data_IF_634555871824
#
_entry.id   IF_634555871824
#
_cell.length_a   1.000
_cell.length_b   1.000
_cell.length_c   1.000
_cell.angle_alpha   90.00
_cell.angle_beta   90.00
_cell.angle_gamma   90.00
#
_symmetry.space_group_name_H-M   'P 1'
#
loop_
_entity.id
_entity.type
_entity.pdbx_description
1 polymer ?
#
# COMPACT_ATOMS: atom_id res chain seq x y z
N UNK A 1 -23.37 -18.34 -5.25
CA UNK A 1 -23.04 -18.81 -6.45
C UNK A 1 -24.09 -18.55 -7.87
N UNK A 2 -25.42 -17.78 -7.67
CA UNK A 2 -26.25 -17.39 -8.50
C UNK A 2 -26.27 -16.45 -8.55
N UNK A 3 -25.88 -15.31 -7.78
CA UNK A 3 -25.96 -13.33 -7.37
C UNK A 3 -24.77 -12.85 -8.21
N UNK A 4 -23.60 -13.76 -8.74
CA UNK A 4 -22.17 -13.03 -9.20
C UNK A 4 -22.05 -13.42 -10.87
N UNK A 5 -23.75 -13.88 -11.80
CA UNK A 5 -23.75 -13.95 -12.78
C UNK A 5 -24.54 -12.72 -13.51
N UNK A 6 -25.16 -11.74 -12.97
CA UNK A 6 -26.09 -10.78 -13.30
C UNK A 6 -25.39 -9.45 -13.42
N UNK A 7 -24.18 -8.93 -12.73
CA UNK A 7 -23.64 -8.23 -13.05
C UNK A 7 -22.79 -8.02 -14.27
N UNK A 8 -22.78 -8.85 -14.53
CA UNK A 8 -21.30 -8.74 -16.33
C UNK A 8 -22.29 -8.79 -17.47
N UNK A 9 -23.73 -8.75 -17.12
CA UNK A 9 -24.94 -8.94 -18.55
C UNK A 9 -24.90 -7.44 -18.53
N UNK A 10 -25.65 -6.48 -17.56
CA UNK A 10 -26.15 -6.01 -17.52
C UNK A 10 -24.62 -4.69 -17.89
N UNK A 11 -23.59 -4.25 -17.90
CA UNK A 11 -22.73 -3.50 -18.13
C UNK A 11 -22.21 -3.87 -19.35
N UNK A 12 -21.96 -5.39 -20.38
CA UNK A 12 -22.04 -5.58 -21.77
C UNK A 12 -23.47 -4.96 -22.56
N UNK A 13 -24.38 -4.55 -21.87
CA UNK A 13 -25.35 -4.27 -22.50
C UNK A 13 -25.27 -2.39 -22.99
N UNK A 14 -24.33 -1.90 -22.11
CA UNK A 14 -24.49 -0.31 -22.18
C UNK A 14 -23.79 -0.23 -23.44
N UNK A 15 -22.60 -0.76 -23.33
CA UNK A 15 -21.21 -0.74 -24.22
C UNK A 15 -22.15 -0.89 -25.48
N UNK A 16 -22.50 -1.89 -26.19
CA UNK A 16 -22.99 -1.98 -27.27
C UNK A 16 -24.31 -0.78 -27.73
N UNK A 17 -24.73 0.12 -26.75
CA UNK A 17 -25.54 1.14 -27.40
C UNK A 17 -24.60 2.25 -27.59
N UNK A 18 -24.50 2.07 -29.31
CA UNK A 18 -23.81 3.14 -30.10
C UNK A 18 -25.04 4.37 -29.54
N UNK A 19 -24.73 4.95 -28.40
CA UNK A 19 -25.81 6.17 -28.68
C UNK A 19 -25.79 7.54 -29.32
N UNK A 20 -24.70 7.69 -29.54
CA UNK A 20 -24.36 8.71 -30.50
C UNK A 20 -24.64 8.53 -32.40
N UNK A 21 -24.65 7.01 -32.82
CA UNK A 21 -25.45 7.38 -33.81
C UNK A 21 -26.63 7.38 -34.17
N UNK A 22 -27.31 6.85 -32.93
CA UNK A 22 -29.23 6.82 -32.66
C UNK A 22 -29.69 8.58 -32.93
N UNK A 23 -28.67 8.78 -31.93
CA UNK A 23 -29.47 10.89 -31.90
C UNK A 23 -28.91 11.18 -33.21
N UNK A 24 -27.91 11.18 -34.06
CA UNK A 24 -27.33 11.96 -34.98
C UNK A 24 -28.47 11.54 -36.41
N UNK A 25 -29.64 10.56 -36.12
CA UNK A 25 -30.98 10.30 -37.32
C UNK A 25 -32.32 10.84 -37.04
N UNK A 26 -32.15 12.02 -35.90
CA UNK A 26 -33.60 12.28 -35.54
C UNK A 26 -34.18 13.55 -36.56
N UNK A 27 -32.77 14.22 -37.28
CA UNK A 27 -33.30 15.22 -38.12
C UNK A 27 -33.99 14.90 -39.18
N UNK A 28 -34.26 13.99 -39.42
CA UNK A 28 -34.71 13.28 -40.95
C UNK A 28 -36.46 13.82 -40.73
N UNK A 29 -36.91 14.60 -41.99
CA UNK A 29 -38.57 14.93 -42.09
C UNK A 29 -39.24 14.05 -41.72
N UNK A 30 -38.81 12.48 -41.24
CA UNK A 30 -39.98 11.65 -41.18
C UNK A 30 -40.69 10.98 -40.00
N UNK A 31 -40.25 11.90 -38.84
CA UNK A 31 -40.31 11.16 -37.64
C UNK A 31 -41.34 11.93 -36.88
N UNK A 32 -42.74 11.94 -36.53
CA UNK A 32 -43.73 12.22 -36.33
C UNK A 32 -42.69 13.18 -34.56
N UNK A 33 -43.77 14.34 -34.82
CA UNK A 33 -43.30 15.10 -33.20
C UNK A 33 -42.86 14.74 -32.21
N UNK A 34 -44.84 14.23 -31.98
CA UNK A 34 -45.01 13.04 -30.46
C UNK A 34 -43.47 11.80 -30.42
N UNK A 35 -42.85 11.35 -31.33
CA UNK A 35 -41.96 10.27 -31.45
C UNK A 35 -40.91 10.80 -31.08
N UNK A 36 -40.25 11.80 -31.55
CA UNK A 36 -39.18 12.87 -30.58
C UNK A 36 -38.91 13.35 -29.48
N UNK A 37 -40.29 13.84 -29.02
CA UNK A 37 -40.35 14.20 -27.98
C UNK A 37 -40.25 12.80 -26.97
N UNK A 38 -40.99 11.77 -27.59
CA UNK A 38 -41.03 10.70 -26.36
C UNK A 38 -39.41 10.03 -26.88
N UNK A 39 -38.81 9.95 -27.64
CA UNK A 39 -37.32 9.22 -27.68
C UNK A 39 -36.98 10.41 -26.85
N UNK A 40 -36.50 11.88 -26.63
CA UNK A 40 -35.88 12.54 -26.03
C UNK A 40 -36.22 12.32 -24.43
N UNK A 41 -37.75 12.24 -23.99
CA UNK A 41 -37.73 11.67 -22.81
C UNK A 41 -37.46 10.47 -22.26
N UNK A 42 -37.63 9.34 -22.88
CA UNK A 42 -36.80 8.23 -22.80
C UNK A 42 -34.90 8.33 -22.67
N UNK A 43 -34.60 8.89 -23.47
CA UNK A 43 -33.03 9.22 -23.15
C UNK A 43 -32.70 9.71 -22.08
N UNK A 44 -33.30 10.89 -21.51
CA UNK A 44 -33.17 11.74 -20.13
C UNK A 44 -33.53 11.11 -19.20
N UNK A 45 -34.88 9.97 -19.09
CA UNK A 45 -35.08 9.29 -18.18
C UNK A 45 -33.92 8.08 -18.05
N UNK A 46 -33.34 7.48 -18.98
CA UNK A 46 -32.49 6.35 -19.06
C UNK A 46 -31.36 7.01 -18.39
N UNK A 47 -30.62 8.45 -19.34
CA UNK A 47 -29.67 8.85 -18.09
C UNK A 47 -29.45 9.01 -16.80
N UNK A 48 -30.90 9.78 -16.75
CA UNK A 48 -31.37 9.61 -14.86
C UNK A 48 -31.15 8.16 -14.44
N UNK A 49 -31.91 7.38 -14.88
CA UNK A 49 -31.85 6.23 -14.12
C UNK A 49 -30.47 5.58 -14.13
N UNK A 50 -29.71 6.11 -15.10
CA UNK A 50 -28.05 5.50 -15.28
C UNK A 50 -27.30 5.98 -13.93
N UNK A 51 -27.73 7.60 -14.05
CA UNK A 51 -27.19 8.23 -12.81
C UNK A 51 -27.42 7.88 -11.42
N UNK A 52 -28.74 7.54 -11.46
CA UNK A 52 -29.39 7.04 -10.17
C UNK A 52 -28.80 5.49 -9.82
N UNK A 53 -28.17 4.43 -10.76
CA UNK A 53 -28.09 3.63 -10.97
C UNK A 53 -26.28 3.60 -10.41
N UNK A 54 -25.97 4.61 -11.00
CA UNK A 54 -24.23 4.55 -10.60
C UNK A 54 -24.43 5.41 -8.95
N UNK A 55 -25.34 5.94 -8.87
CA UNK A 55 -25.17 6.47 -7.10
C UNK A 55 -25.87 5.37 -6.58
N UNK A 56 -26.36 4.14 -6.77
CA UNK A 56 -27.83 3.44 -5.88
C UNK A 56 -26.17 2.22 -5.83
N UNK A 57 -25.72 1.62 -7.12
CA UNK A 57 -24.52 0.33 -6.80
C UNK A 57 -23.37 0.87 -6.75
N UNK A 58 -22.51 1.99 -6.21
CA UNK A 58 -21.95 1.97 -5.31
C UNK A 58 -21.96 1.71 -3.79
N UNK A 59 -22.30 0.59 -4.04
CA UNK A 59 -22.43 -0.05 -1.83
C UNK A 59 -22.06 1.51 -1.72
N UNK A 60 -22.42 2.25 -0.34
CA UNK A 60 -21.93 2.41 0.85
C UNK A 60 -21.41 1.96 1.60
N UNK A 61 -20.51 0.98 0.67
CA UNK A 61 -19.16 0.32 1.60
C UNK A 61 -19.30 1.22 2.84
N UNK A 62 -19.63 0.86 3.76
CA UNK A 62 -18.76 1.46 5.31
C UNK A 62 -17.52 1.28 4.81
N UNK A 63 -16.74 2.32 4.54
CA UNK A 63 -15.36 2.29 3.65
C UNK A 63 -14.37 1.69 5.58
N UNK A 64 -13.93 0.36 5.23
CA UNK A 64 -12.82 0.13 5.98
C UNK A 64 -11.26 0.63 5.54
N UNK A 65 -10.65 1.09 6.31
CA UNK A 65 -9.50 1.98 5.48
C UNK A 65 -8.35 0.64 5.32
N UNK A 66 -8.48 0.70 3.69
CA UNK A 66 -7.30 -0.52 3.08
C UNK A 66 -6.31 -0.18 3.97
N UNK A 67 -5.63 -0.95 4.20
CA UNK A 67 -3.44 -1.33 4.42
C UNK A 67 -2.69 -1.78 3.45
N UNK A 68 -2.11 -0.78 3.17
CA UNK A 68 -0.56 -0.73 2.23
C UNK A 68 0.27 -1.16 3.49
N UNK A 69 0.79 -2.45 2.91
CA UNK A 69 2.05 -2.97 3.70
C UNK A 69 3.65 -2.02 3.45
N UNK A 70 3.95 -0.98 4.22
CA UNK A 70 4.57 0.04 3.80
C UNK A 70 6.10 -0.86 4.28
N UNK A 71 6.79 -1.60 2.89
CA UNK A 71 7.91 -1.58 2.55
C UNK A 71 8.26 -2.78 2.74
N UNK A 72 6.53 -3.76 2.87
CA UNK A 72 6.45 -4.79 3.59
C UNK A 72 5.50 -5.35 4.91
N UNK A 73 5.03 -3.88 5.30
CA UNK A 73 4.52 -3.72 6.89
C UNK A 73 4.97 -4.31 8.05
N UNK A 74 5.61 -4.46 8.03
CA UNK A 74 6.75 -4.98 9.77
C UNK A 74 8.18 -4.46 8.92
N UNK A 75 8.22 -3.04 8.57
CA UNK A 75 9.37 -2.44 8.23
C UNK A 75 9.66 -1.38 8.88
N UNK A 76 10.81 -0.45 8.97
CA UNK A 76 11.34 0.89 10.07
C UNK A 76 11.09 0.52 11.27
N UNK A 77 11.21 1.54 12.34
CA UNK A 77 12.11 2.17 13.29
C UNK A 77 11.70 0.93 13.99
N UNK A 78 11.20 0.61 14.54
CA UNK A 78 11.06 -0.74 15.69
C UNK A 78 11.28 -2.29 14.58
N UNK A 79 11.35 -2.36 13.45
CA UNK A 79 11.31 -3.91 12.97
C UNK A 79 12.53 -4.21 13.28
N UNK A 80 12.68 -5.85 13.30
CA UNK A 80 13.77 -6.07 13.15
C UNK A 80 13.68 -7.52 11.98
N UNK A 81 13.28 -6.98 10.90
CA UNK A 81 13.09 -7.24 9.22
C UNK A 81 13.23 -6.72 8.39
N UNK A 82 14.28 -7.15 7.89
CA UNK A 82 15.16 -5.76 6.47
C UNK A 82 13.65 -5.87 5.61
N UNK A 83 13.58 -4.35 5.61
CA UNK A 83 12.53 -4.01 4.63
C UNK A 83 12.97 -4.12 3.07
N UNK A 84 11.85 -4.06 2.08
CA UNK A 84 11.55 -4.71 0.68
C UNK A 84 12.37 -6.16 0.98
N UNK A 85 12.57 -7.25 1.61
CA UNK A 85 12.76 -8.48 1.73
C UNK A 85 11.63 -9.33 1.56
N UNK A 86 11.64 -10.05 1.01
CA UNK A 86 10.66 -11.67 0.90
C UNK A 86 9.90 -11.77 2.37
N UNK A 87 10.88 -11.93 3.60
CA UNK A 87 10.43 -11.72 4.69
C UNK A 87 9.31 -10.85 4.90
N UNK A 88 9.27 -9.00 4.71
CA UNK A 88 8.72 -8.15 5.52
C UNK A 88 7.01 -8.55 4.29
N UNK A 89 7.65 -8.93 2.81
CA UNK A 89 6.46 -8.81 2.23
C UNK A 89 5.34 -9.82 2.68
N UNK A 90 5.71 -10.84 3.16
CA UNK A 90 5.32 -12.16 3.48
C UNK A 90 4.41 -11.89 4.75
N UNK A 91 5.35 -11.18 5.90
CA UNK A 91 4.62 -10.74 6.95
C UNK A 91 3.78 -8.91 6.54
N UNK A 92 3.58 -8.55 5.76
CA UNK A 92 2.75 -7.65 6.13
C UNK A 92 1.55 -8.02 5.40
N UNK A 93 1.72 -9.30 3.83
CA UNK A 93 0.33 -10.13 3.41
C UNK A 93 -0.06 -10.67 4.47
N UNK A 94 0.67 -11.16 5.33
CA UNK A 94 -0.08 -12.51 6.34
C UNK A 94 -1.23 -11.59 7.31
N UNK A 95 -0.27 -10.78 7.95
CA UNK A 95 -1.02 -9.93 8.85
C UNK A 95 -2.20 -9.44 8.15
N UNK A 96 -2.83 -9.20 6.77
CA UNK A 96 -4.08 -9.09 6.16
C UNK A 96 -3.92 -7.61 5.55
N UNK A 97 -2.26 -7.03 5.34
CA UNK A 97 -2.55 -6.11 4.42
C UNK A 97 -3.04 -6.58 2.62
N UNK A 98 -3.65 -5.59 1.94
CA UNK A 98 -4.57 -5.97 0.82
C UNK A 98 -3.58 -5.22 -0.12
N UNK A 99 -2.54 -4.56 0.23
CA UNK A 99 -1.44 -4.08 -0.63
C UNK A 99 -0.15 -4.07 -0.48
N UNK A 100 0.67 -4.41 -0.88
CA UNK A 100 2.07 -4.87 -0.83
C UNK A 100 3.41 -2.88 -1.32
N UNK A 101 3.75 -2.48 -0.87
CA UNK A 101 4.34 -1.49 -1.26
C UNK A 101 5.67 -0.95 -1.53
N UNK A 102 6.23 -1.27 -2.96
CA UNK A 102 7.21 -1.00 -2.71
C UNK A 102 8.38 0.10 -3.57
N UNK A 103 9.26 0.55 -2.91
CA UNK A 103 10.20 1.57 -3.56
C UNK A 103 11.04 1.42 -4.20
N UNK A 104 10.75 1.57 -5.95
CA UNK A 104 11.39 1.12 -7.09
C UNK A 104 12.78 1.85 -7.22
N UNK A 105 14.03 1.61 -7.38
CA UNK A 105 15.08 2.68 -8.05
C UNK A 105 16.33 1.77 -8.76
N UNK A 106 16.79 2.48 -9.24
CA UNK A 106 17.68 1.25 -10.53
C UNK A 106 18.81 1.19 -10.18
N UNK A 107 19.64 0.01 -10.93
CA UNK A 107 21.01 -0.04 -10.21
C UNK A 107 21.58 0.50 -11.57
N UNK A 108 22.98 0.41 -11.95
CA UNK A 108 24.24 1.14 -12.63
C UNK A 108 23.61 0.40 -14.22
N UNK A 109 23.46 -1.08 -14.40
CA UNK A 109 23.07 -1.56 -15.94
C UNK A 109 21.63 -1.61 -15.66
N UNK A 110 20.88 -0.28 -15.06
CA UNK A 110 19.18 -0.37 -15.93
C UNK A 110 18.71 -1.46 -15.14
N UNK A 111 18.83 -2.20 -14.11
CA UNK A 111 18.01 -2.82 -13.49
C UNK A 111 16.96 -2.37 -12.55
N UNK A 112 15.75 -2.59 -12.46
CA UNK A 112 14.80 -2.15 -11.73
C UNK A 112 15.20 -3.03 -10.15
N UNK A 113 15.24 -2.36 -9.03
CA UNK A 113 15.23 -3.16 -8.08
C UNK A 113 14.34 -2.62 -6.86
N UNK A 114 13.97 -3.04 -5.82
CA UNK A 114 12.79 -2.51 -4.25
C UNK A 114 14.22 -2.16 -3.65
N UNK A 115 13.81 -0.77 -3.32
CA UNK A 115 14.57 -0.38 -1.68
C UNK A 115 14.40 1.25 -1.88
N UNK A 116 14.00 1.74 -0.63
CA UNK A 116 13.81 3.00 -0.40
C UNK A 116 14.61 4.22 -0.85
N UNK A 117 15.90 4.50 -0.58
CA UNK A 117 16.77 5.28 -1.18
C UNK A 117 17.86 4.50 -1.75
N UNK A 118 18.88 5.44 -2.38
CA UNK A 118 19.72 4.79 -3.36
C UNK A 118 21.24 4.64 -2.30
N UNK A 119 21.55 4.75 -1.32
CA UNK A 119 21.93 4.64 -0.40
C UNK A 119 22.24 3.42 0.26
N UNK A 120 23.23 2.08 0.30
CA UNK A 120 23.33 0.71 0.35
C UNK A 120 23.56 0.82 2.00
N UNK A 121 24.77 1.13 2.31
CA UNK A 121 25.13 0.91 3.45
C UNK A 121 24.02 1.20 4.59
N UNK A 122 22.88 1.97 4.62
CA UNK A 122 21.89 1.69 5.68
C UNK A 122 20.95 0.44 5.82
N UNK A 123 20.96 -0.23 4.46
CA UNK A 123 19.92 -1.85 4.54
C UNK A 123 20.92 -2.96 3.98
N UNK A 124 22.08 -2.65 4.39
CA UNK A 124 22.76 -3.67 3.39
C UNK A 124 24.33 -4.27 4.47
N UNK A 125 24.66 -4.83 4.13
CA UNK A 125 26.55 -5.57 4.52
C UNK A 125 27.25 -5.07 3.42
N UNK A 126 27.07 -4.00 2.63
CA UNK A 126 28.15 -3.21 1.81
C UNK A 126 29.58 -3.07 2.63
N UNK A 127 29.36 -2.41 3.90
CA UNK A 127 30.64 -1.78 4.47
C UNK A 127 31.79 -2.83 4.76
N UNK A 128 30.91 -3.80 5.04
CA UNK A 128 31.76 -5.44 5.14
C UNK A 128 32.48 -5.74 3.86
N UNK A 129 32.01 -5.38 2.87
CA UNK A 129 32.80 -5.97 1.43
C UNK A 129 34.32 -5.27 1.00
N UNK A 130 34.63 -5.80 1.32
CA UNK A 130 36.52 -5.30 1.14
C UNK A 130 36.33 -4.73 -0.45
N UNK A 131 36.18 -5.50 -1.35
CA UNK A 131 36.00 -5.54 -2.66
C UNK A 131 35.40 -4.01 -3.09
N UNK A 132 34.14 -3.55 -2.26
CA UNK A 132 33.63 -2.21 -2.63
C UNK A 132 34.23 -1.24 -1.53
N UNK A 133 34.97 -1.21 -0.74
CA UNK A 133 36.04 -0.39 -0.02
C UNK A 133 35.92 1.10 -0.52
N UNK A 134 36.74 1.41 -1.75
CA UNK A 134 37.07 1.74 -2.38
C UNK A 134 35.54 2.84 -3.77
N UNK A 135 34.35 2.72 -3.62
CA UNK A 135 33.54 3.06 -4.02
C UNK A 135 32.81 3.62 -3.02
N UNK A 136 33.39 4.05 -1.84
CA UNK A 136 32.55 4.95 -1.17
C UNK A 136 32.89 6.15 -1.36
N UNK A 137 31.37 7.03 -1.38
CA UNK A 137 31.76 8.61 -1.72
C UNK A 137 30.69 9.45 -1.25
N UNK A 138 30.83 10.68 -1.06
CA UNK A 138 29.79 11.95 -0.54
C UNK A 138 29.04 12.21 -1.90
N UNK A 139 28.31 12.35 -1.41
CA UNK A 139 26.78 12.81 -2.54
C UNK A 139 25.94 13.91 -2.07
N UNK A 140 25.62 14.89 -2.60
CA UNK A 140 24.26 15.49 -2.10
C UNK A 140 23.17 14.86 -2.69
N UNK A 141 22.34 14.07 -2.05
CA UNK A 141 21.14 13.87 -2.62
C UNK A 141 20.07 14.33 -2.42
N UNK A 142 18.74 14.84 -3.22
CA UNK A 142 17.78 15.03 -2.91
C UNK A 142 16.84 13.74 -2.42
N UNK A 143 16.09 13.48 -1.49
CA UNK A 143 15.57 13.11 -1.01
C UNK A 143 14.29 12.41 -1.74
N UNK A 144 13.84 13.05 -2.68
CA UNK A 144 12.90 13.03 -3.57
C UNK A 144 11.70 14.07 -3.87
N UNK A 145 11.18 14.96 -2.66
CA UNK A 145 10.81 15.51 -2.15
C UNK A 145 10.88 16.99 -2.90
N UNK A 146 12.02 17.32 -3.94
CA UNK A 146 12.59 18.47 -4.22
C UNK A 146 12.74 19.78 -3.17
N UNK A 147 12.51 19.52 -1.87
CA UNK A 147 12.71 20.55 -0.79
C UNK A 147 13.85 19.90 -0.19
N UNK A 148 14.12 19.26 0.05
CA UNK A 148 15.28 18.41 1.09
C UNK A 148 16.36 17.93 0.50
N UNK A 149 17.75 18.60 0.54
CA UNK A 149 19.01 18.25 0.37
C UNK A 149 19.80 17.69 1.09
N UNK A 150 20.29 16.52 1.03
CA UNK A 150 20.94 15.80 2.22
C UNK A 150 22.79 15.52 1.74
N UNK A 151 23.67 15.77 2.52
CA UNK A 151 25.31 15.37 1.67
C UNK A 151 25.09 14.08 2.70
N UNK A 152 24.94 13.46 1.78
CA UNK A 152 25.18 11.25 2.64
C UNK A 152 26.60 11.06 1.68
N UNK A 153 27.29 10.14 2.60
CA UNK A 153 28.82 9.39 2.65
C UNK A 153 28.47 8.19 2.62
N UNK A 154 28.70 7.19 1.51
CA UNK A 154 28.25 5.85 1.53
C UNK A 154 28.17 5.00 0.18
N UNK A 155 27.45 4.17 -0.36
CA UNK A 155 27.84 3.74 -1.36
C UNK A 155 26.49 3.83 -2.16
N UNK A 156 26.55 4.31 -3.30
CA UNK A 156 25.39 4.33 -3.94
C UNK A 156 24.97 3.05 -5.12
N UNK A 157 23.37 3.04 -5.52
CA UNK A 157 23.02 1.75 -6.29
C UNK A 157 23.34 2.30 -7.28
N UNK A 158 23.43 3.45 -7.95
CA UNK A 158 23.61 3.43 -9.46
C UNK A 158 25.21 3.30 -9.93
N UNK A 159 26.02 3.59 -8.53
CA UNK A 159 27.39 3.02 -9.18
C UNK A 159 27.59 1.42 -9.11
N UNK A 160 26.32 0.33 -8.75
CA UNK A 160 26.84 -1.19 -8.72
C UNK A 160 25.64 -1.53 -9.60
N UNK A 161 26.16 -2.47 -10.61
CA UNK A 161 25.55 -3.54 -11.35
C UNK A 161 24.40 -4.42 -10.28
N UNK A 162 23.73 -4.43 -10.90
CA UNK A 162 22.32 -5.74 -10.21
C UNK A 162 23.21 -6.76 -9.85
N UNK A 163 24.10 -7.35 -10.54
CA UNK A 163 24.89 -9.13 -9.74
C UNK A 163 25.51 -8.90 -8.72
N UNK A 164 26.53 -7.27 -8.36
CA UNK A 164 26.99 -6.66 -7.37
C UNK A 164 26.22 -6.03 -6.13
N UNK A 165 24.65 -5.97 -6.58
CA UNK A 165 23.99 -5.63 -5.76
C UNK A 165 23.20 -6.84 -5.27
N UNK A 166 22.78 -8.19 -5.63
CA UNK A 166 22.98 -9.25 -5.20
C UNK A 166 23.67 -9.92 -4.64
N UNK A 167 24.84 -10.06 -4.29
CA UNK A 167 25.81 -10.32 -3.67
C UNK A 167 25.77 -9.60 -2.06
N UNK A 168 25.24 -8.36 -1.84
CA UNK A 168 24.85 -8.39 -0.80
C UNK A 168 23.88 -8.68 -0.17
N UNK A 169 23.76 -8.64 0.98
CA UNK A 169 22.79 -9.20 2.47
C UNK A 169 21.94 -7.84 3.13
N UNK A 170 20.43 -8.26 3.12
CA UNK A 170 19.98 -7.08 3.47
C UNK A 170 19.74 -6.97 5.08
N UNK A 171 19.94 -5.79 5.73
CA UNK A 171 19.96 -5.72 7.39
C UNK A 171 18.61 -4.75 7.69
N UNK A 172 18.35 -4.76 8.71
CA UNK A 172 17.16 -3.91 9.37
C UNK A 172 17.87 -2.83 9.52
N UNK A 173 16.68 -1.85 9.31
CA UNK A 173 17.72 -0.05 10.02
C UNK A 173 17.69 0.54 11.15
N UNK A 174 17.11 -0.31 12.15
CA UNK A 174 16.90 0.23 12.70
C UNK A 174 17.98 -0.49 14.62
N UNK A 175 17.55 -2.06 14.22
CA UNK A 175 17.63 -2.90 15.36
C UNK A 175 18.81 -3.98 14.36
N UNK A 176 19.63 -4.64 14.94
CA UNK A 176 20.24 -5.90 14.03
C UNK A 176 19.35 -6.81 14.29
N UNK A 177 18.58 -7.26 13.39
CA UNK A 177 17.73 -8.28 13.63
C UNK A 177 17.78 -9.93 13.56
N UNK A 178 16.99 -10.71 13.12
CA UNK A 178 17.15 -12.45 13.12
C UNK A 178 17.70 -12.50 11.92
N UNK A 179 16.32 -11.71 10.96
CA UNK A 179 16.60 -12.34 9.55
C UNK A 179 17.70 -11.39 9.20
N UNK A 180 18.52 -10.68 9.34
CA UNK A 180 20.14 -10.14 8.72
C UNK A 180 20.50 -11.04 8.31
N UNK A 181 21.26 -10.61 7.17
CA UNK A 181 22.32 -11.83 6.41
C UNK A 181 21.66 -12.92 5.64
N UNK A 182 19.94 -12.70 5.80
CA UNK A 182 19.64 -14.38 5.04
C UNK A 182 19.64 -13.97 3.83
N UNK A 183 18.26 -12.48 3.46
CA UNK A 183 18.03 -12.07 2.20
C UNK A 183 18.88 -11.23 1.46
N UNK A 184 18.82 -11.18 0.24
CA UNK A 184 19.41 -10.35 -0.80
C UNK A 184 18.09 -9.42 -1.53
N UNK A 185 18.81 -8.77 -1.91
CA UNK A 185 17.74 -7.71 -2.62
C UNK A 185 17.23 -8.32 -3.98
N UNK A 186 15.78 -7.77 -3.87
CA UNK A 186 15.13 -7.70 -5.20
C UNK A 186 15.42 -7.51 -6.23
N UNK A 187 14.74 -7.88 -7.41
CA UNK A 187 14.68 -7.08 -8.44
C UNK A 187 13.26 -7.04 -8.36
N UNK A 188 13.01 -5.73 -9.56
CA UNK A 188 11.04 -5.28 -9.32
C UNK A 188 10.29 -6.32 -9.65
N UNK A 189 10.70 -7.33 -10.98
CA UNK A 189 10.48 -8.29 -11.47
C UNK A 189 10.18 -9.47 -10.46
N UNK A 190 11.27 -9.97 -9.88
CA UNK A 190 11.57 -10.80 -8.90
C UNK A 190 10.37 -10.93 -7.84
N UNK A 191 9.98 -8.90 -7.40
CA UNK A 191 9.30 -8.79 -6.41
C UNK A 191 7.96 -9.12 -6.63
N UNK A 192 7.67 -8.74 -8.03
CA UNK A 192 6.04 -9.12 -8.69
C UNK A 192 5.78 -10.36 -8.84
N UNK A 193 6.89 -11.32 -9.03
CA UNK A 193 6.61 -12.51 -9.28
C UNK A 193 6.30 -13.34 -7.78
N UNK A 194 6.91 -12.59 -6.67
CA UNK A 194 6.98 -13.27 -5.01
C UNK A 194 5.66 -12.70 -4.94
N UNK A 195 5.00 -11.60 -5.27
CA UNK A 195 3.26 -11.34 -4.67
C UNK A 195 2.47 -12.10 -4.83
N UNK A 196 2.44 -12.35 -6.57
CA UNK A 196 1.69 -13.29 -7.05
C UNK A 196 1.98 -15.08 -6.76
N UNK A 197 3.00 -15.42 -6.09
CA UNK A 197 3.47 -16.64 -5.35
C UNK A 197 2.64 -16.15 -4.06
N UNK A 198 2.77 -15.34 -3.13
CA UNK A 198 1.90 -15.10 -1.96
C UNK A 198 0.50 -15.01 -2.01
N UNK A 199 0.08 -14.35 -3.15
CA UNK A 199 -1.68 -14.57 -3.37
C UNK A 199 -1.44 -15.59 -3.93
N UNK A 200 -1.49 -16.67 -4.21
CA UNK A 200 -1.77 -17.84 -4.27
C UNK A 200 -2.04 -18.94 -3.47
N UNK A 201 -0.69 -18.50 -2.52
CA UNK A 201 -0.21 -19.12 -1.65
C UNK A 201 -1.51 -19.05 0.07
N UNK A 202 -1.86 -17.61 -0.01
CA UNK A 202 -3.09 -17.02 1.00
C UNK A 202 -4.13 -17.06 0.48
N UNK A 203 -4.24 -17.12 -0.63
CA UNK A 203 -5.98 -17.43 -1.41
C UNK A 203 -7.40 -16.08 -1.57
N UNK A 204 -5.78 -15.31 -1.87
CA UNK A 204 -6.55 -13.69 -2.40
C UNK A 204 -5.00 -13.23 -2.68
N UNK A 205 -5.93 -12.50 -3.89
CA UNK A 205 -4.98 -11.29 -4.49
C UNK A 205 -4.71 -10.23 -4.19
N UNK A 206 -2.89 -9.82 -3.48
CA UNK A 206 -2.52 -8.48 -3.32
C UNK A 206 -2.44 -7.52 -4.46
N UNK A 207 -3.00 -6.60 -4.30
CA UNK A 207 -2.29 -5.07 -4.92
C UNK A 207 -1.17 -5.14 -4.40
N UNK A 208 -0.12 -3.93 -5.50
CA UNK A 208 1.08 -3.12 -5.14
C UNK A 208 1.05 -2.14 -4.89
N UNK A 209 2.02 -1.33 -4.57
CA UNK A 209 1.75 0.19 -4.62
C UNK A 209 3.42 0.74 -5.13
N UNK A 210 3.59 0.54 -6.23
CA UNK A 210 5.44 0.88 -6.73
C UNK A 210 5.41 2.07 -6.45
N UNK A 211 6.31 2.78 -5.67
CA UNK A 211 6.65 4.17 -5.71
C UNK A 211 8.51 4.28 -6.70
N UNK A 212 8.21 5.32 -7.74
CA UNK A 212 9.29 5.68 -8.41
C UNK A 212 10.06 6.92 -7.80
N UNK A 213 11.15 5.77 -6.61
CA UNK A 213 11.96 7.10 -5.63
C UNK A 213 13.02 7.61 -6.60
N UNK A 214 13.20 9.06 -6.23
CA UNK A 214 14.37 9.67 -7.01
C UNK A 214 14.39 10.31 -8.75
N UNK A 215 12.88 9.98 -9.02
CA UNK A 215 12.45 9.92 -10.61
C UNK A 215 13.77 11.00 -11.41
N UNK A 216 13.44 12.02 -11.02
CA UNK A 216 13.85 13.24 -11.45
C UNK A 216 15.74 13.13 -11.04
N UNK A 217 16.26 12.52 -10.24
CA UNK A 217 17.41 12.26 -10.40
C UNK A 217 18.40 11.23 -11.08
N UNK A 218 17.30 10.09 -10.70
CA UNK A 218 17.83 8.92 -11.76
C UNK A 218 17.56 9.15 -13.59
N UNK A 219 16.58 10.05 -13.80
CA UNK A 219 16.59 10.46 -15.30
C UNK A 219 17.79 11.48 -15.70
N UNK A 220 18.12 12.37 -14.62
CA UNK A 220 19.58 13.39 -14.93
C UNK A 220 20.98 11.98 -14.81
N UNK A 221 20.85 10.82 -14.65
CA UNK A 221 22.21 10.66 -14.99
C UNK A 221 21.81 8.93 -15.69
N UNK A 222 20.66 9.11 -16.95
CA UNK A 222 20.60 8.52 -17.76
C UNK A 222 19.61 6.85 -17.13
N UNK A 223 19.49 7.22 -16.33
CA UNK A 223 18.70 5.78 -15.64
C UNK A 223 17.09 6.12 -15.68
N UNK A 224 16.28 6.53 -16.33
CA UNK A 224 14.60 7.12 -16.05
C UNK A 224 14.27 5.53 -15.62
N UNK A 225 13.14 5.77 -14.69
CA UNK A 225 12.70 4.65 -14.13
C UNK A 225 11.35 4.06 -14.86
N UNK A 226 10.40 5.27 -15.72
CA UNK A 226 9.50 4.74 -15.77
C UNK A 226 8.98 3.96 -16.90
N UNK A 227 9.88 4.22 -18.40
CA UNK A 227 9.70 3.14 -18.57
C UNK A 227 9.77 1.71 -18.93
N UNK A 228 10.63 1.62 -17.78
CA UNK A 228 11.13 0.00 -17.12
C UNK A 228 10.22 -0.48 -16.61
N UNK A 229 9.48 0.61 -15.37
CA UNK A 229 8.82 0.13 -14.59
C UNK A 229 7.37 -0.33 -15.56
N UNK A 230 7.05 0.18 -16.60
CA UNK A 230 5.67 -0.20 -16.98
C UNK A 230 6.12 -0.95 -18.13
N UNK A 231 6.98 -1.50 -18.33
CA UNK A 231 7.44 -2.72 -19.28
C UNK A 231 7.65 -3.70 -18.12
N UNK A 232 7.61 -3.90 -16.67
CA UNK A 232 7.81 -4.64 -15.68
C UNK A 232 6.34 -4.88 -15.37
N UNK A 233 5.42 -3.77 -14.73
CA UNK A 233 3.79 -3.62 -15.07
C UNK A 233 3.44 -4.98 -15.78
N UNK A 234 3.55 -4.67 -16.65
CA UNK A 234 2.99 -5.22 -18.53
C UNK A 234 3.16 -6.53 -18.44
N UNK A 235 4.40 -6.60 -18.20
CA UNK A 235 4.76 -8.36 -18.32
C UNK A 235 3.93 -9.39 -16.87
N UNK A 236 3.79 -8.48 -15.74
CA UNK A 236 2.90 -8.96 -14.62
C UNK A 236 1.58 -8.88 -15.21
N UNK A 237 0.89 -8.67 -16.27
CA UNK A 237 -0.29 -8.57 -16.47
C UNK A 237 -1.13 -7.21 -15.80
N UNK A 238 -0.46 -5.92 -15.44
CA UNK A 238 -1.09 -5.17 -14.70
C UNK A 238 -1.06 -4.00 -16.00
N UNK A 239 -2.01 -3.90 -17.38
CA UNK A 239 -1.97 -3.48 -18.50
C UNK A 239 -3.23 -2.72 -18.43
N UNK A 240 -3.26 -1.39 -18.33
CA UNK A 240 -4.46 -0.88 -19.04
C UNK A 240 -5.26 -1.85 -19.91
N UNK A 241 -6.93 -2.24 -19.44
CA UNK A 241 -7.02 -2.42 -20.11
C UNK A 241 -7.05 -3.09 -22.34
N UNK A 242 -6.56 -4.06 -22.37
CA UNK A 242 -6.77 -4.36 -23.88
C UNK A 242 -7.84 -5.87 -24.45
N UNK A 243 -8.31 -4.51 -25.38
CA UNK A 243 -9.68 -5.21 -26.23
C UNK A 243 -9.38 -6.21 -26.62
N UNK A 244 -8.15 -7.25 -26.95
CA UNK A 244 -7.81 -7.86 -27.78
C UNK A 244 -7.80 -9.29 -27.11
N UNK A 245 -7.07 -9.43 -25.52
CA UNK A 245 -7.66 -10.67 -24.93
C UNK A 245 -8.49 -10.18 -23.67
N UNK A 246 -9.51 -11.25 -24.00
CA UNK A 246 -10.58 -11.46 -23.09
C UNK A 246 -10.30 -12.19 -21.76
N UNK A 247 -8.80 -12.56 -21.84
CA UNK A 247 -8.18 -13.36 -20.46
C UNK A 247 -7.24 -12.47 -19.56
N UNK A 248 -7.19 -11.22 -19.91
CA UNK A 248 -6.05 -10.67 -18.72
C UNK A 248 -6.71 -9.30 -18.80
N UNK A 249 -6.30 -8.76 -17.23
CA UNK A 249 -6.36 -7.30 -17.02
C UNK A 249 -8.00 -6.83 -15.88
N UNK A 250 -7.64 -6.41 -15.26
CA UNK A 250 -8.43 -5.68 -14.12
C UNK A 250 -7.98 -4.09 -14.13
N UNK A 251 -7.56 -3.54 -14.82
CA UNK A 251 -7.71 -2.38 -15.70
C UNK A 251 -8.68 -1.14 -15.26
N UNK A 252 -9.40 -0.87 -14.20
CA UNK A 252 -10.48 0.35 -14.19
C UNK A 252 -10.06 1.98 -13.24
N UNK A 253 -9.31 2.87 -13.94
CA UNK A 253 -9.11 3.39 -13.01
C UNK A 253 -10.49 4.21 -12.03
N UNK A 254 -11.64 3.63 -12.33
CA UNK A 254 -12.86 3.70 -11.84
C UNK A 254 -13.20 3.26 -10.58
N UNK A 255 -12.32 2.20 -9.96
CA UNK A 255 -12.47 1.64 -9.00
C UNK A 255 -11.11 0.77 -8.51
N UNK A 256 -10.50 2.20 -7.61
CA UNK A 256 -9.38 1.94 -6.64
C UNK A 256 -9.49 1.24 -5.61
N UNK A 257 -10.52 0.21 -5.40
CA UNK A 257 -10.93 -0.14 -4.03
C UNK A 257 -11.11 -1.55 -4.57
N UNK A 258 -10.30 -2.40 -6.01
CA UNK A 258 -10.17 -3.34 -6.34
C UNK A 258 -9.37 -4.20 -5.86
N UNK A 259 -8.70 -5.16 -4.57
CA UNK A 259 -7.93 -6.15 -4.30
C UNK A 259 -6.97 -6.48 -5.73
N UNK A 260 -6.20 -6.91 -5.71
CA UNK A 260 -5.21 -7.04 -6.81
C UNK A 260 -4.92 -5.69 -7.83
N UNK A 261 -5.26 -4.91 -7.65
CA UNK A 261 -4.72 -3.48 -8.37
C UNK A 261 -3.59 -2.62 -8.16
N UNK A 262 -2.67 -2.41 -9.48
CA UNK A 262 -1.15 -1.88 -9.21
C UNK A 262 -1.73 0.14 -8.89
N UNK A 263 -1.52 0.16 -8.32
CA UNK A 263 -1.43 1.53 -7.67
C UNK A 263 -0.13 2.55 -8.15
N UNK A 264 0.56 3.69 -8.78
CA UNK A 264 1.57 4.00 -8.73
C UNK A 264 1.74 5.42 -8.03
N UNK A 265 2.98 5.52 -7.60
CA UNK A 265 2.85 6.49 -6.97
C UNK A 265 4.32 7.09 -6.44
N UNK A 266 4.55 8.15 -6.61
CA UNK A 266 5.79 9.39 -6.71
C UNK A 266 5.82 10.69 -5.96
N UNK A 267 6.72 11.39 -5.75
CA UNK A 267 6.86 12.44 -5.15
C UNK A 267 6.95 13.24 -6.06
N UNK A 268 7.25 12.98 -7.23
CA UNK A 268 7.38 13.89 -8.68
C UNK A 268 6.19 14.05 -9.93
N UNK A 269 6.09 15.41 -9.93
CA UNK A 269 5.14 15.29 -10.83
C UNK A 269 4.96 15.09 -12.10
N UNK A 270 6.51 15.70 -12.33
CA UNK A 270 6.93 15.10 -13.68
C UNK A 270 7.25 13.54 -14.47
N UNK A 271 7.09 12.81 -12.97
CA UNK A 271 6.55 11.04 -13.14
C UNK A 271 5.36 10.63 -13.23
N UNK A 272 4.79 11.49 -12.61
CA UNK A 272 3.21 10.82 -12.24
C UNK A 272 2.36 11.86 -14.40
N UNK A 273 2.80 12.64 -14.10
CA UNK A 273 2.38 13.56 -15.71
C UNK A 273 3.05 12.29 -16.31
N UNK A 274 4.11 11.74 -16.80
CA UNK A 274 4.72 11.36 -18.11
C UNK A 274 3.66 9.59 -17.49
N UNK A 275 4.09 8.74 -16.35
CA UNK A 275 3.17 7.80 -16.38
C UNK A 275 1.40 7.94 -16.58
N UNK A 276 1.28 8.82 -16.63
CA UNK A 276 -0.17 9.31 -16.52
C UNK A 276 -0.75 9.40 -18.60
N UNK A 277 0.54 9.49 -19.22
CA UNK A 277 0.52 9.04 -21.07
C UNK A 277 1.08 7.98 -21.28
N UNK A 278 1.17 6.73 -20.27
CA UNK A 278 1.52 5.81 -20.74
C UNK A 278 0.64 4.68 -20.18
N UNK A 279 -0.25 4.64 -19.44
CA UNK A 279 -1.06 3.93 -18.80
C UNK A 279 -2.09 4.40 -17.90
N UNK A 280 -3.52 3.77 -18.23
CA UNK A 280 -5.04 4.00 -17.13
C UNK A 280 -4.58 4.08 -16.14
N UNK A 281 -3.82 3.39 -15.36
CA UNK A 281 -3.61 2.91 -13.91
C UNK A 281 -3.50 3.48 -12.88
N UNK A 282 -4.26 3.97 -11.39
CA UNK A 282 -4.27 4.96 -10.94
C UNK A 282 -3.15 5.59 -10.51
N UNK A 283 -2.80 6.83 -10.82
CA UNK A 283 -2.23 7.73 -10.46
C UNK A 283 -1.82 8.60 -8.21
N UNK A 284 -1.31 8.31 -8.08
CA UNK A 284 -1.05 8.92 -6.35
C UNK A 284 0.33 10.14 -6.38
N UNK A 285 -0.26 11.70 -6.12
CA UNK A 285 0.66 12.25 -5.65
C UNK A 285 0.56 12.22 -3.96
N UNK A 286 2.52 11.62 -3.66
CA UNK A 286 3.09 11.66 -2.48
C UNK A 286 3.30 12.96 -2.24
N UNK A 287 2.91 13.31 -1.06
CA UNK A 287 3.02 14.74 -0.42
C UNK A 287 4.01 14.63 0.44
N UNK A 288 5.06 15.51 0.69
CA UNK A 288 6.52 15.97 1.59
C UNK A 288 5.64 16.12 3.32
N UNK A 289 6.66 15.99 3.82
CA UNK A 289 6.30 16.13 5.21
C UNK A 289 6.44 17.58 5.03
N UNK A 290 6.31 18.47 6.19
CA UNK A 290 6.50 19.54 6.73
C UNK A 290 5.77 20.65 5.78
N UNK A 291 6.40 21.98 5.85
CA UNK A 291 5.74 23.72 5.44
C UNK A 291 6.04 23.17 4.13
N UNK A 292 6.89 22.49 3.39
CA UNK A 292 7.00 22.68 1.83
C UNK A 292 5.72 21.86 1.58
N UNK A 293 5.44 20.56 1.82
CA UNK A 293 4.24 19.40 2.00
C UNK A 293 2.79 20.30 2.15
N UNK A 294 2.78 20.92 3.04
CA UNK A 294 1.65 21.73 3.83
C UNK A 294 1.25 22.88 2.56
N UNK A 295 2.37 23.72 1.93
CA UNK A 295 1.60 24.81 1.40
C UNK A 295 1.62 23.93 -0.07
N UNK A 296 1.76 22.95 -0.64
CA UNK A 296 1.18 22.03 -2.28
C UNK A 296 -0.13 21.81 -1.91
N UNK A 297 -0.52 21.64 -0.66
CA UNK A 297 -2.10 21.67 -0.13
C UNK A 297 -3.08 22.02 0.01
N UNK A 298 -2.20 22.88 1.02
CA UNK A 298 -2.69 24.13 2.12
C UNK A 298 -4.82 24.67 0.99
N UNK A 299 -4.39 24.79 -0.07
CA UNK A 299 -5.83 25.17 -0.61
C UNK A 299 -6.19 24.08 -1.46
N UNK A 300 -7.90 23.90 -1.46
CA UNK A 300 -8.25 23.38 -3.07
C UNK A 300 -7.87 23.83 -4.29
N UNK A 301 -7.33 25.11 -4.51
CA UNK A 301 -6.76 26.12 -6.13
C UNK A 301 -5.60 24.54 -6.41
N UNK A 302 -4.79 24.61 -5.00
CA UNK A 302 -3.43 23.72 -4.84
C UNK A 302 -3.73 22.09 -5.31
N UNK A 303 -5.12 21.65 -4.62
CA UNK A 303 -5.18 20.00 -4.60
C UNK A 303 -5.87 20.08 -6.22
N UNK A 304 -6.42 20.99 -7.13
CA UNK A 304 -7.47 21.05 -8.54
C UNK A 304 -6.26 20.60 -9.41
N UNK A 305 -5.17 21.62 -9.14
CA UNK A 305 -3.96 21.40 -10.11
C UNK A 305 -3.32 20.26 -10.33
N UNK A 306 -2.95 19.47 -8.71
CA UNK A 306 -2.92 18.24 -8.76
C UNK A 306 -3.65 17.08 -9.22
N UNK A 307 -4.84 17.31 -9.34
CA UNK A 307 -5.79 16.41 -9.86
C UNK A 307 -5.93 16.57 -11.36
N UNK A 308 -4.91 17.03 -11.80
CA UNK A 308 -5.33 17.02 -13.29
C UNK A 308 -3.86 16.06 -13.62
N UNK A 309 -3.04 15.36 -12.93
CA UNK A 309 -1.98 14.08 -13.07
C UNK A 309 -2.27 12.86 -11.91
N UNK A 310 -3.14 13.50 -11.25
CA UNK A 310 -3.44 12.24 -10.04
C UNK A 310 -4.50 12.06 -9.44
N UNK A 311 -5.36 10.65 -9.57
CA UNK A 311 -6.39 10.37 -8.86
C UNK A 311 -6.63 10.49 -7.24
N UNK A 312 -5.36 10.26 -6.70
CA UNK A 312 -5.35 10.12 -5.44
C UNK A 312 -3.89 11.02 -4.79
N UNK A 313 -4.49 11.69 -3.59
CA UNK A 313 -2.89 12.19 -2.93
C UNK A 313 -2.89 11.54 -1.25
N UNK A 314 -1.74 11.09 -1.59
CA UNK A 314 -1.14 10.20 0.00
C UNK A 314 -0.61 11.46 1.03
N UNK A 315 -0.99 11.58 1.47
CA UNK A 315 -0.60 12.77 2.64
C UNK A 315 0.03 12.21 3.88
N UNK A 316 0.86 12.77 4.57
CA UNK A 316 2.02 12.36 5.41
C UNK A 316 1.06 12.37 7.33
N UNK A 317 1.10 11.65 7.75
CA UNK A 317 0.26 11.41 8.97
C UNK A 317 0.92 12.33 10.29
N UNK A 318 2.17 13.22 9.42
CA UNK A 318 3.04 13.90 10.37
C UNK A 318 2.87 14.84 10.41
N UNK A 319 1.53 15.74 9.81
CA UNK A 319 1.00 16.79 9.65
C UNK A 319 0.09 16.94 11.24
N UNK A 320 0.42 18.31 11.29
CA UNK A 320 -0.74 18.59 12.31
C UNK A 320 -2.17 18.62 12.24
N UNK A 321 -3.45 17.50 12.89
CA UNK A 321 -4.18 17.09 12.85
C UNK A 321 -5.56 17.75 12.48
N UNK A 322 -5.31 19.32 12.53
CA UNK A 322 -6.62 20.08 11.93
C UNK A 322 -5.94 20.32 10.84
N UNK A 323 -4.48 20.62 9.83
CA UNK A 323 -4.17 20.46 8.74
C UNK A 323 -4.76 19.34 8.00
N UNK A 324 -4.03 18.23 8.25
CA UNK A 324 -4.57 16.76 7.70
C UNK A 324 -5.79 16.80 7.70
N UNK A 325 -6.78 17.07 8.53
CA UNK A 325 -8.23 17.19 8.21
C UNK A 325 -8.93 18.24 7.60
N UNK A 326 -7.80 19.38 7.18
CA UNK A 326 -8.63 20.31 6.26
C UNK A 326 -8.28 19.62 4.82
N UNK A 327 -7.12 19.49 4.57
CA UNK A 327 -6.20 18.41 3.57
C UNK A 327 -6.92 17.59 2.70
N UNK A 328 -7.65 16.87 3.57
CA UNK A 328 -8.72 15.41 3.13
C UNK A 328 -9.88 16.23 2.68
N UNK A 329 -9.99 17.66 3.62
CA UNK A 329 -11.45 18.07 2.88
C UNK A 329 -11.21 18.62 1.55
N UNK A 330 -10.15 19.28 1.65
CA UNK A 330 -9.59 19.99 0.27
C UNK A 330 -9.58 19.01 -0.87
N UNK A 331 -8.92 17.82 -0.69
CA UNK A 331 -8.67 16.39 -1.74
C UNK A 331 -9.84 16.31 -1.95
N UNK A 332 -10.98 15.77 -1.21
CA UNK A 332 -12.25 15.57 -1.68
C UNK A 332 -12.87 16.69 -2.57
N UNK A 333 -13.33 17.56 -2.28
CA UNK A 333 -13.55 18.80 -2.78
C UNK A 333 -13.31 18.86 -4.54
N UNK A 334 -11.89 18.74 -4.31
CA UNK A 334 -11.37 18.37 -6.17
C UNK A 334 -11.66 17.23 -6.34
N UNK A 335 -12.65 16.32 -6.26
CA UNK A 335 -12.53 15.25 -6.57
C UNK A 335 -11.40 13.67 -6.56
N UNK A 336 -10.72 14.08 -5.66
CA UNK A 336 -9.52 12.96 -5.44
C UNK A 336 -9.96 12.07 -4.11
N UNK A 337 -9.30 11.09 -4.04
CA UNK A 337 -8.97 10.04 -3.36
C UNK A 337 -7.91 10.44 -2.58
N UNK A 338 -8.20 10.09 -1.17
CA UNK A 338 -6.90 9.91 0.34
C UNK A 338 -6.53 9.32 0.52
N UNK A 339 -4.96 8.61 0.50
CA UNK A 339 -4.29 8.14 1.46
C UNK A 339 -3.26 8.75 2.60
N UNK A 340 -2.70 8.09 3.56
CA UNK A 340 -2.13 8.14 4.46
C UNK A 340 -0.71 7.32 4.71
N UNK A 341 0.41 7.95 4.81
CA UNK A 341 1.09 7.76 5.01
C UNK A 341 2.35 8.45 6.55
N UNK A 342 3.48 7.47 6.83
CA UNK A 342 2.87 6.54 7.39
C UNK A 342 2.29 6.34 8.73
N UNK A 343 1.12 5.42 9.34
CA UNK A 343 0.74 5.55 10.19
C UNK A 343 0.71 4.42 10.82
N UNK A 344 1.43 4.42 11.97
CA UNK A 344 2.21 3.75 12.88
C UNK A 344 1.80 3.78 14.53
N UNK A 345 1.70 2.74 15.32
CA UNK A 345 1.68 2.12 16.62
C UNK A 345 0.65 2.88 17.42
N UNK A 346 -0.19 3.75 16.76
CA UNK A 346 -1.39 5.06 17.64
C UNK A 346 -2.59 4.14 16.75
N UNK A 347 -3.41 3.47 17.89
CA UNK A 347 -4.91 3.39 17.92
C UNK A 347 -5.84 4.27 17.58
N UNK A 348 -5.68 5.81 18.00
CA UNK A 348 -6.75 6.82 17.69
C UNK A 348 -6.05 7.34 16.71
N UNK A 349 -5.36 7.31 15.94
CA UNK A 349 -4.77 7.83 14.54
C UNK A 349 -6.11 6.64 13.80
N UNK A 350 -5.69 5.45 13.29
CA UNK A 350 -6.24 4.66 12.84
C UNK A 350 -7.90 5.35 12.74
N UNK A 351 -8.58 5.22 13.83
CA UNK A 351 -9.80 5.72 14.14
C UNK A 351 -10.02 7.00 13.44
N UNK A 352 -9.42 7.85 13.44
CA UNK A 352 -9.37 9.31 13.14
C UNK A 352 -9.25 9.15 11.72
N UNK A 353 -8.54 8.06 10.93
CA UNK A 353 -8.44 8.17 9.20
C UNK A 353 -9.65 7.34 8.77
N UNK A 354 -10.48 6.31 9.75
CA UNK A 354 -11.71 6.24 9.39
C UNK A 354 -12.55 7.29 9.18
N UNK A 355 -12.53 7.59 10.41
CA UNK A 355 -13.78 8.88 10.53
C UNK A 355 -13.41 10.19 9.50
N UNK A 356 -12.38 10.36 9.04
CA UNK A 356 -12.37 11.61 8.18
C UNK A 356 -12.52 10.98 6.77
N UNK A 357 -12.47 9.95 6.32
CA UNK A 357 -12.95 8.99 5.49
C UNK A 357 -11.48 9.14 4.61
N UNK A 358 -10.76 8.50 5.15
CA UNK A 358 -9.56 8.12 4.18
C UNK A 358 -9.57 6.79 4.02
N UNK A 359 -9.14 6.61 2.14
CA UNK A 359 -9.56 5.01 1.67
C UNK A 359 -8.59 4.64 2.38
N UNK A 360 -7.17 4.66 2.40
CA UNK A 360 -6.13 3.47 2.63
C UNK A 360 -4.98 4.25 3.13
N UNK A 361 -4.12 3.12 4.21
CA UNK A 361 -3.15 4.02 5.01
C UNK A 361 -2.31 2.78 4.65
N UNK A 362 -0.76 3.36 4.77
CA UNK A 362 0.49 2.69 4.89
C UNK A 362 1.28 2.73 6.35
N UNK A 363 1.48 1.42 6.76
CA UNK A 363 1.73 1.50 8.00
C UNK A 363 2.85 0.63 8.28
N UNK A 364 3.79 0.13 9.07
CA UNK A 364 4.97 -0.32 9.26
C UNK A 364 4.66 -1.71 10.20
N UNK A 365 3.79 -1.46 10.79
CA UNK A 365 2.69 -2.55 11.50
C UNK A 365 1.43 -2.82 11.14
N UNK A 366 1.44 -3.55 10.01
CA UNK A 366 0.14 -4.11 9.30
C UNK A 366 -0.56 -4.63 10.69
N UNK A 367 -0.32 -5.93 11.57
CA UNK A 367 -0.62 -6.37 12.50
C UNK A 367 -1.27 -5.61 13.51
N UNK A 368 -0.62 -4.81 13.81
CA UNK A 368 -1.41 -3.70 15.15
C UNK A 368 -2.45 -2.96 14.42
N UNK A 369 -1.96 -2.27 13.05
CA UNK A 369 -3.44 -1.70 12.25
C UNK A 369 -4.78 -2.36 11.94
N UNK A 370 -4.38 -3.97 11.35
CA UNK A 370 -5.37 -4.65 11.26
C UNK A 370 -6.22 -5.44 13.03
N UNK A 371 -5.36 -5.14 13.98
CA UNK A 371 -6.05 -5.58 15.30
C UNK A 371 -6.87 -4.34 15.37
N UNK A 372 -6.53 -2.98 15.21
CA UNK A 372 -7.26 -1.46 15.45
C UNK A 372 -8.58 -1.49 14.52
N UNK A 373 -8.61 -1.96 13.27
CA UNK A 373 -9.55 -2.07 12.42
C UNK A 373 -10.79 -2.78 12.92
N UNK A 374 -10.31 -4.24 13.19
CA UNK A 374 -10.90 -5.10 13.57
C UNK A 374 -11.71 -4.77 14.99
N UNK A 375 -11.23 -4.23 15.89
CA UNK A 375 -11.65 -3.31 16.98
C UNK A 375 -13.05 -2.05 16.93
N UNK A 376 -12.21 -1.51 15.78
CA UNK A 376 -13.43 -0.17 15.63
C UNK A 376 -14.41 -0.58 14.87
N UNK A 377 -14.12 -1.37 13.86
CA UNK A 377 -15.41 -2.08 13.03
C UNK A 377 -16.51 -2.54 13.92
N UNK A 378 -17.82 -1.81 13.93
CA UNK A 378 -18.84 -2.96 14.72
C UNK A 378 -19.68 -3.95 13.81
N UNK A 379 -19.03 -3.82 13.22
CA UNK A 379 -20.02 -4.96 12.14
C UNK A 379 -18.87 -6.36 11.99
N UNK A 380 -17.82 -6.06 13.04
CA UNK A 380 -16.52 -7.02 13.15
C UNK A 380 -17.04 -7.95 14.25
N UNK A 381 -16.72 -9.02 14.59
CA UNK A 381 -17.19 -9.98 15.74
C UNK A 381 -16.75 -9.77 17.21
N UNK A 382 -15.40 -8.91 17.00
CA UNK A 382 -14.92 -7.86 18.13
C UNK A 382 -15.77 -6.55 18.45
N UNK A 383 -15.92 -5.74 17.17
CA UNK A 383 -16.85 -5.25 17.66
C UNK A 383 -18.33 -5.17 17.79
N UNK A 384 -18.69 -6.12 17.67
CA UNK A 384 -20.54 -6.77 18.34
C UNK A 384 -19.89 -7.49 19.89
N UNK A 385 -18.59 -8.01 19.94
CA UNK A 385 -18.63 -8.38 21.28
C UNK A 385 -18.30 -6.72 22.64
N UNK A 386 -17.51 -6.08 21.89
CA UNK A 386 -17.36 -4.92 22.64
C UNK A 386 -18.75 -4.07 22.75
N UNK A 387 -19.72 -4.03 21.39
CA UNK A 387 -21.37 -3.55 21.64
C UNK A 387 -22.04 -3.86 22.54
N UNK A 388 -22.02 -5.10 22.93
CA UNK A 388 -22.67 -6.04 23.58
C UNK A 388 -22.02 -5.64 24.68
N UNK A 389 -20.57 -5.32 25.07
CA UNK A 389 -20.25 -5.30 26.31
C UNK A 389 -21.22 -3.73 26.90
N UNK A 390 -21.13 -3.05 26.03
CA UNK A 390 -21.69 -1.89 26.15
C UNK A 390 -22.67 -1.13 26.44
N UNK A 391 -23.61 -2.21 26.04
CA UNK A 391 -25.28 -2.40 25.93
C UNK A 391 -25.13 -2.71 27.30
N UNK A 392 -24.60 -3.87 28.32
CA UNK A 392 -24.56 -4.96 29.20
C UNK A 392 -23.88 -3.13 30.24
N UNK A 393 -23.17 -2.47 29.75
CA UNK A 393 -22.99 -1.32 31.03
C UNK A 393 -23.73 0.14 31.06
N UNK A 394 -25.04 -0.29 30.49
CA UNK A 394 -26.14 0.48 30.39
C UNK A 394 -26.06 1.87 29.49
N UNK A 395 -25.26 1.69 28.46
CA UNK A 395 -24.94 3.03 27.32
C UNK A 395 -23.98 4.29 28.07
N UNK A 396 -23.33 3.76 29.55
CA UNK A 396 -22.49 4.78 30.02
C UNK A 396 -21.10 4.57 29.85
N UNK A 397 -20.59 6.00 29.67
CA UNK A 397 -19.02 5.88 28.82
C UNK A 397 -19.34 5.59 27.12
N UNK A 398 -19.21 6.59 26.32
CA UNK A 398 -19.63 5.87 24.82
C UNK A 398 -18.33 4.97 24.65
N UNK A 399 -19.09 4.34 23.18
CA UNK A 399 -17.95 2.90 22.83
C UNK A 399 -16.62 4.18 22.33
N UNK A 400 -16.57 4.99 22.39
CA UNK A 400 -15.22 5.90 22.11
C UNK A 400 -15.09 7.45 23.72
N UNK A 401 -15.71 6.61 24.35
CA UNK A 401 -14.59 7.62 25.98
C UNK A 401 -13.82 7.08 25.83
N UNK A 402 -12.25 7.31 25.65
CA UNK A 402 -11.72 7.47 26.96
C UNK A 402 -10.19 6.72 26.92
N UNK A 403 -10.76 5.55 26.77
CA UNK A 403 -9.85 4.05 27.44
C UNK A 403 -9.82 3.11 26.74
N UNK A 404 -9.98 3.09 25.51
CA UNK A 404 -10.14 1.90 24.55
C UNK A 404 -8.49 1.66 23.71
N UNK A 405 -7.46 2.74 24.24
CA UNK A 405 -6.51 2.75 23.11
C UNK A 405 -5.62 2.38 24.91
N UNK A 406 -6.16 2.14 25.43
CA UNK A 406 -5.22 0.95 26.58
C UNK A 406 -5.67 0.00 26.75
N UNK A 407 -6.67 -0.39 26.64
CA UNK A 407 -7.30 -2.16 26.38
C UNK A 407 -6.85 -2.80 24.90
N UNK A 408 -6.91 -2.13 24.09
CA UNK A 408 -6.34 -2.78 23.01
C UNK A 408 -4.90 -2.98 22.75
N UNK A 409 -3.81 -1.77 23.30
CA UNK A 409 -2.39 -1.66 23.63
C UNK A 409 -2.13 -2.92 24.43
N UNK A 410 -2.68 -3.49 25.74
CA UNK A 410 -2.52 -4.22 26.48
C UNK A 410 -2.70 -5.86 25.94
N UNK A 411 -3.46 -5.54 25.14
CA UNK A 411 -4.33 -7.36 24.26
C UNK A 411 -3.48 -7.35 23.03
N UNK A 412 -2.68 -6.86 22.26
CA UNK A 412 -1.81 -6.70 21.49
C UNK A 412 -0.51 -7.40 22.13
N UNK A 413 -0.43 -6.21 23.37
CA UNK A 413 1.06 -7.02 23.91
C UNK A 413 0.94 -8.46 24.93
N UNK A 414 -0.32 -8.62 24.72
CA UNK A 414 -0.95 -9.82 25.75
C UNK A 414 -0.79 -10.99 24.49
N UNK A 415 -0.46 -11.70 23.23
CA UNK A 415 -0.15 -12.30 23.08
C UNK A 415 0.54 -13.33 23.13
N UNK A 416 1.85 -12.72 23.36
CA UNK A 416 3.15 -12.88 23.25
C UNK A 416 3.14 -13.85 24.09
N UNK A 417 2.48 -14.61 25.38
CA UNK A 417 2.94 -15.14 26.79
C UNK A 417 1.94 -16.02 26.85
N UNK A 418 1.24 -16.98 25.65
CA UNK A 418 0.31 -17.76 26.19
C UNK A 418 -0.11 -19.08 25.18
N UNK A 419 1.06 -19.98 25.04
CA UNK A 419 1.39 -21.20 24.39
C UNK A 419 1.96 -22.04 25.06
N UNK A 420 1.78 -22.36 26.51
CA UNK A 420 2.23 -23.33 26.91
C UNK A 420 1.49 -24.32 28.42
N UNK A 421 1.20 -25.53 27.62
CA UNK A 421 0.12 -26.18 28.25
C UNK A 421 -0.29 -26.34 29.76
N UNK A 422 -1.56 -26.44 30.34
CA UNK A 422 -2.14 -26.12 31.45
C UNK A 422 -1.68 -27.76 31.97
N UNK A 423 -0.69 -28.29 32.36
CA UNK A 423 -0.38 -29.21 33.04
C UNK A 423 -0.47 -29.02 34.39
N UNK A 424 -1.89 -29.43 34.60
CA UNK A 424 -2.37 -29.21 36.54
C UNK A 424 -1.39 -30.36 37.14
N UNK A 425 -0.34 -29.61 38.18
CA UNK A 425 0.04 -30.65 39.38
C UNK A 425 -0.39 -29.42 40.53
N UNK A 426 -1.02 -30.17 41.60
CA UNK A 426 -1.29 -29.64 42.69
C UNK A 426 -0.20 -29.33 43.97
N UNK A 427 -0.21 -28.05 43.92
CA UNK A 427 0.66 -27.72 45.22
C UNK A 427 1.43 -27.97 45.65
N UNK A 428 2.75 -27.53 46.01
CA UNK A 428 3.12 -27.58 47.16
C UNK A 428 4.15 -26.23 47.52
N UNK A 429 4.40 -25.33 48.51
CA UNK A 429 5.70 -24.36 48.89
C UNK A 429 7.01 -24.11 49.09
N UNK A 430 7.37 -23.09 48.57
CA UNK A 430 8.02 -22.60 48.65
C UNK A 430 9.63 -23.40 49.04
N UNK A 431 10.94 -22.81 48.75
CA UNK A 431 12.39 -22.70 48.76
C UNK A 431 13.17 -23.03 47.47
N UNK A 432 14.15 -22.41 47.24
CA UNK A 432 15.93 -22.70 47.67
C UNK A 432 16.00 -22.59 45.81
N UNK A 433 17.24 -21.82 45.61
CA UNK A 433 18.15 -21.75 44.62
C UNK A 433 18.21 -22.21 42.77
N UNK A 434 18.84 -21.42 42.46
CA UNK A 434 19.75 -22.00 41.66
C UNK A 434 19.82 -22.82 40.12
N UNK A 435 19.70 -22.27 39.20
CA UNK A 435 20.78 -22.51 37.99
C UNK A 435 21.01 -22.26 37.29
N UNK A 436 22.19 -22.05 36.25
CA UNK A 436 23.04 -21.08 35.13
C UNK A 436 22.27 -21.78 33.72
N UNK A 437 21.92 -20.98 32.56
CA UNK A 437 22.24 -21.55 31.67
C UNK A 437 23.26 -20.83 30.41
N UNK A 438 24.84 -22.27 30.41
CA UNK A 438 25.48 -21.77 29.43
C UNK A 438 24.85 -22.21 27.72
N UNK A 439 25.83 -21.74 27.22
CA UNK A 439 26.17 -21.84 25.84
C UNK A 439 25.44 -22.94 24.86
N UNK A 440 24.64 -22.56 24.03
CA UNK A 440 24.77 -23.26 22.74
C UNK A 440 25.01 -22.16 21.55
N UNK A 441 26.60 -22.41 21.43
CA UNK A 441 27.14 -21.57 20.22
C UNK A 441 27.30 -23.46 19.05
N UNK A 442 26.73 -23.63 17.98
CA UNK A 442 27.55 -24.24 17.34
C UNK A 442 26.38 -23.81 16.14
N UNK A 443 26.68 -23.21 14.54
CA UNK A 443 26.47 -23.64 13.24
C UNK A 443 26.52 -25.12 12.11
N UNK A 444 25.68 -25.10 11.83
CA UNK A 444 25.76 -25.98 10.12
C UNK A 444 25.90 -24.56 9.22
N UNK A 445 27.21 -24.70 8.55
CA UNK A 445 26.97 -24.27 7.32
C UNK A 445 26.37 -25.68 6.38
N UNK A 446 25.16 -25.43 5.89
CA UNK A 446 24.67 -26.14 4.64
C UNK A 446 23.94 -25.06 4.07
N UNK A 447 23.80 -25.45 2.76
CA UNK A 447 23.43 -24.35 2.04
C UNK A 447 21.97 -25.21 1.24
N UNK A 448 20.87 -25.00 2.25
CA UNK A 448 19.44 -25.29 1.55
C UNK A 448 18.62 -24.01 1.58
N UNK A 449 17.75 -23.45 1.13
CA UNK A 449 16.97 -22.21 1.30
C UNK A 449 15.85 -22.89 2.24
N UNK A 450 15.13 -22.04 3.10
CA UNK A 450 14.22 -22.34 4.19
C UNK A 450 12.84 -22.98 3.42
N UNK A 451 12.91 -24.16 3.71
CA UNK A 451 11.21 -24.41 3.03
C UNK A 451 10.20 -23.77 4.18
N UNK A 452 9.08 -23.81 3.41
CA UNK A 452 7.12 -23.65 3.38
C UNK A 452 6.92 -23.23 4.53
N UNK A 453 7.99 -23.97 5.65
CA UNK A 453 7.46 -24.64 6.89
C UNK A 453 7.33 -23.41 8.11
N UNK A 454 8.44 -22.71 7.80
CA UNK A 454 8.28 -21.64 8.53
C UNK A 454 7.41 -20.44 8.63
N UNK A 455 6.33 -20.73 7.82
CA UNK A 455 5.11 -19.78 8.04
C UNK A 455 4.15 -20.16 8.96
N UNK A 456 4.40 -21.33 9.15
CA UNK A 456 2.88 -22.27 10.08
C UNK A 456 3.10 -21.97 11.41
N UNK A 457 4.59 -21.49 12.19
CA UNK A 457 4.88 -20.86 13.73
C UNK A 457 4.57 -19.31 13.62
N UNK A 458 4.13 -18.69 12.45
CA UNK A 458 3.81 -17.29 13.16
C UNK A 458 1.97 -17.17 12.41
#
# INVERSE_FOLDING_TARGET
>A
MMLRKSGSLTIVLVSRLNLPSLLNNVDQPIVPKKLRIMVFIASVVLALLTHAVVALELPAHRGLLELAAHRGGMSGHNSFVPEHSKAAYALGASYGATYIEPDVISSKDHVLFVMHGNELGRTSDIAEKPEFAERKTTRVIDDGDGCTKATVTGWFAEDFTMDEIKSLRLRATAHAGPLDGIYSFLTFDEMLSYIEELSDTLGWTLGVYPETKLSNYFASIDLPLEDKLMETISRHGYCGYDEADEQKTFCLRALATISGACLLQSFSPESLQLLDTMTDLTTIFLVNGGKAGEAKIQTKENVEEISTYADFLSIPTSFDENFFADAVKNARAAGMGVHAWVADDDASLYARLVDLGVDATFTNNVAFAEGVLQAIDPDSDLGKEEEEKWKKSGGKGGIFDGNVPLLVGALCCGVFVGGVGMVAVKGRRKGEEGEEFRHLSESPRNSEAPSADVLRYF
#
